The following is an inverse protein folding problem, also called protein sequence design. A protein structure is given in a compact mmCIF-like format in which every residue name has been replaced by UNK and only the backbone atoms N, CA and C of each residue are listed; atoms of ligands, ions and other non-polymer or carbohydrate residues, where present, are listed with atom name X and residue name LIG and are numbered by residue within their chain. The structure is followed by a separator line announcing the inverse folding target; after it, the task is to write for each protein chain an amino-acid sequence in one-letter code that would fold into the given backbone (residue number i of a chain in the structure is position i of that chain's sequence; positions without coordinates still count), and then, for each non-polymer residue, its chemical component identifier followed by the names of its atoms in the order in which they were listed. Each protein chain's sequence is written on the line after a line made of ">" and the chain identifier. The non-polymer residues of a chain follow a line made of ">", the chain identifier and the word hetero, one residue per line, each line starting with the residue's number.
data_IF_010783048167
#
_entry.id   IF_010783048167
#
_cell.length_a   1.000
_cell.length_b   1.000
_cell.length_c   1.000
_cell.angle_alpha   90.00
_cell.angle_beta   90.00
_cell.angle_gamma   90.00
#
_symmetry.space_group_name_H-M   'P 1'
#
loop_
_entity.id
_entity.type
_entity.pdbx_description
1 polymer ?
#
# COMPACT_ATOMS: atom_id res chain seq x y z
N UNK A 1 -15.64 -24.00 13.99
CA UNK A 1 -16.98 -23.13 13.61
C UNK A 1 -17.19 -22.44 12.23
N UNK A 2 -17.88 -22.77 11.16
CA UNK A 2 -17.80 -22.48 9.99
C UNK A 2 -18.84 -20.96 9.28
N UNK A 3 -17.90 -20.58 9.27
CA UNK A 3 -18.27 -19.02 9.26
C UNK A 3 -19.08 -19.00 7.64
N UNK A 4 -20.49 -18.58 7.65
CA UNK A 4 -20.93 -18.87 5.99
C UNK A 4 -21.26 -17.55 5.54
N UNK A 5 -21.36 -17.12 4.13
CA UNK A 5 -21.72 -16.05 3.79
C UNK A 5 -23.10 -15.20 3.87
N UNK A 6 -23.64 -15.48 4.83
CA UNK A 6 -24.88 -15.27 6.05
C UNK A 6 -24.23 -14.38 6.89
N UNK A 7 -23.21 -14.40 7.55
CA UNK A 7 -22.45 -14.12 8.66
C UNK A 7 -21.55 -12.32 8.11
N UNK A 8 -21.96 -12.51 6.73
CA UNK A 8 -21.24 -11.02 6.28
C UNK A 8 -22.36 -10.51 5.49
N UNK A 9 -23.54 -10.70 5.62
CA UNK A 9 -24.79 -9.95 5.20
C UNK A 9 -25.16 -9.90 6.03
N UNK A 10 -25.34 -9.63 7.12
CA UNK A 10 -26.33 -8.94 8.28
C UNK A 10 -25.58 -7.62 8.35
N UNK A 11 -25.72 -6.60 8.47
CA UNK A 11 -26.44 -5.05 8.88
C UNK A 11 -24.46 -5.27 9.93
N UNK A 12 -24.09 -5.76 9.87
CA UNK A 12 -22.53 -5.93 10.47
C UNK A 12 -21.41 -5.67 9.86
N UNK A 13 -22.03 -5.84 8.65
CA UNK A 13 -20.92 -5.90 7.69
C UNK A 13 -20.73 -4.54 6.77
N UNK A 14 -21.10 -3.20 7.34
CA UNK A 14 -21.12 -1.59 7.14
C UNK A 14 -20.64 -1.38 7.86
N UNK A 15 -19.65 -0.55 7.57
CA UNK A 15 -19.21 0.99 8.67
C UNK A 15 -17.40 0.15 9.25
N UNK A 16 -16.61 -0.37 8.48
CA UNK A 16 -15.29 -0.18 8.73
C UNK A 16 -14.78 0.96 7.79
N UNK A 17 -14.87 2.65 8.62
CA UNK A 17 -14.25 3.73 7.53
C UNK A 17 -12.78 2.91 7.21
N UNK A 18 -12.79 3.35 5.60
CA UNK A 18 -11.18 3.84 5.14
C UNK A 18 -10.81 4.68 4.87
N UNK A 19 -10.35 5.68 5.25
CA UNK A 19 -9.15 5.08 6.07
C UNK A 19 -9.82 4.98 7.57
N UNK A 20 -9.38 4.05 8.63
CA UNK A 20 -9.53 4.01 9.95
C UNK A 20 -8.96 4.89 10.81
N UNK A 21 -9.01 5.36 11.99
CA UNK A 21 -8.30 5.50 13.29
C UNK A 21 -6.44 4.91 13.23
N UNK A 22 -6.55 3.69 12.14
CA UNK A 22 -5.30 3.22 12.03
C UNK A 22 -4.97 3.31 10.78
N UNK A 23 -5.26 4.26 9.85
CA UNK A 23 -4.75 4.27 8.95
C UNK A 23 -5.88 3.81 7.59
N UNK A 24 -5.34 3.29 6.57
CA UNK A 24 -5.77 2.89 5.66
C UNK A 24 -5.33 0.94 5.24
N UNK A 25 -6.77 0.85 5.21
CA UNK A 25 -6.61 -0.56 5.53
C UNK A 25 -6.73 -1.12 3.78
N UNK A 26 -7.15 -0.55 3.03
CA UNK A 26 -7.45 -0.77 1.35
C UNK A 26 -7.10 0.35 0.50
N UNK A 27 -6.65 0.47 -0.79
CA UNK A 27 -7.23 1.09 -1.91
C UNK A 27 -8.38 2.09 -1.97
N UNK A 28 -8.10 3.60 -2.28
CA UNK A 28 -7.24 3.73 -2.75
C UNK A 28 -6.22 4.66 -2.05
N UNK A 29 -5.22 4.63 -1.99
CA UNK A 29 -4.32 5.09 -0.67
C UNK A 29 -3.34 6.42 -1.72
N UNK A 30 -3.83 8.03 -0.76
CA UNK A 30 -3.31 8.94 -1.69
C UNK A 30 -1.65 8.64 -1.41
N UNK A 31 -0.94 9.29 -2.68
CA UNK A 31 0.59 9.70 -2.57
C UNK A 31 0.82 10.82 -2.11
N UNK A 32 1.24 11.78 -1.14
CA UNK A 32 0.89 13.10 -1.02
C UNK A 32 2.32 13.73 -1.15
N UNK A 33 3.44 12.64 -1.73
CA UNK A 33 4.71 13.03 -2.49
C UNK A 33 5.47 12.12 -3.34
N UNK A 34 4.54 12.67 -4.85
CA UNK A 34 4.72 11.80 -6.01
C UNK A 34 5.72 12.15 -6.42
N UNK A 35 6.62 11.28 -7.10
CA UNK A 35 7.90 11.68 -7.54
C UNK A 35 8.79 11.98 -6.20
N UNK A 36 8.73 12.46 -5.25
CA UNK A 36 9.70 12.07 -3.99
C UNK A 36 10.82 10.99 -4.19
N UNK A 37 12.03 11.37 -3.70
CA UNK A 37 13.11 10.74 -3.80
C UNK A 37 13.69 10.70 -2.43
N UNK A 38 14.45 9.68 -1.51
CA UNK A 38 15.32 10.13 -0.36
C UNK A 38 16.52 10.85 -0.83
N UNK A 39 16.75 11.41 0.10
CA UNK A 39 18.40 12.11 -0.49
C UNK A 39 19.76 11.49 -0.64
N UNK A 40 19.74 10.02 -0.05
CA UNK A 40 20.98 8.90 -0.66
C UNK A 40 20.55 8.28 -1.91
N UNK A 41 19.14 8.42 -2.09
CA UNK A 41 18.91 7.75 -3.53
C UNK A 41 19.28 9.18 -4.79
N UNK A 42 18.95 10.47 -4.27
CA UNK A 42 19.14 11.42 -4.86
C UNK A 42 20.59 11.68 -5.63
N UNK A 43 21.26 11.39 -4.43
CA UNK A 43 23.16 11.22 -4.18
C UNK A 43 23.74 10.39 -5.21
N UNK A 44 23.18 8.60 -4.92
CA UNK A 44 23.51 8.03 -5.67
C UNK A 44 23.20 7.98 -7.27
N UNK A 45 22.13 8.50 -7.49
CA UNK A 45 21.64 9.00 -9.13
C UNK A 45 22.74 9.88 -9.48
N UNK A 46 22.92 10.71 -8.80
CA UNK A 46 23.92 12.05 -9.00
C UNK A 46 25.51 11.88 -9.14
N UNK A 47 25.72 10.60 -8.63
CA UNK A 47 27.09 9.91 -8.77
C UNK A 47 27.05 8.41 -9.66
N UNK A 48 26.04 8.64 -10.56
CA UNK A 48 26.57 8.02 -11.64
C UNK A 48 26.16 6.15 -11.04
N UNK A 49 25.37 5.95 -10.43
CA UNK A 49 25.15 4.86 -9.78
C UNK A 49 23.69 4.34 -10.02
N UNK A 50 23.35 3.17 -10.95
CA UNK A 50 22.27 3.17 -11.77
C UNK A 50 21.46 2.35 -11.04
N UNK A 51 22.09 1.60 -10.02
CA UNK A 51 21.40 0.46 -9.25
C UNK A 51 21.01 1.24 -7.94
N UNK A 52 20.78 1.93 -6.85
CA UNK A 52 21.13 2.79 -5.80
C UNK A 52 20.56 1.82 -4.75
N UNK A 53 20.90 1.64 -3.41
CA UNK A 53 20.91 0.27 -2.91
C UNK A 53 19.43 0.41 -2.16
N UNK A 54 19.03 -0.62 -1.58
CA UNK A 54 17.29 -0.39 -0.66
C UNK A 54 17.39 0.50 -0.07
N UNK A 55 16.19 0.75 -0.26
CA UNK A 55 15.88 1.88 1.26
C UNK A 55 15.28 1.24 2.25
N UNK A 56 15.39 2.23 3.76
CA UNK A 56 15.99 1.43 4.78
C UNK A 56 14.28 2.63 5.26
N UNK A 57 14.07 2.59 6.54
CA UNK A 57 13.27 2.66 7.12
C UNK A 57 13.75 4.25 7.76
N UNK A 58 14.67 4.91 7.97
CA UNK A 58 15.45 5.73 7.96
C UNK A 58 14.92 6.77 7.01
N UNK A 59 15.52 6.45 5.61
CA UNK A 59 15.70 7.17 4.67
C UNK A 59 14.73 7.68 4.19
N UNK A 60 13.14 7.29 4.60
CA UNK A 60 11.86 7.60 4.06
C UNK A 60 11.07 8.24 5.46
N UNK A 61 11.75 8.50 6.41
CA UNK A 61 11.41 8.96 7.41
C UNK A 61 10.83 10.43 7.37
N UNK A 62 11.32 10.98 6.62
CA UNK A 62 11.16 13.01 6.51
C UNK A 62 10.90 13.35 5.01
N UNK A 63 10.01 13.21 4.50
CA UNK A 63 9.37 13.34 3.23
C UNK A 63 8.71 14.66 3.36
N UNK A 64 8.52 15.45 2.26
CA UNK A 64 8.05 16.82 2.22
C UNK A 64 6.88 17.30 2.51
N UNK A 65 5.78 16.42 2.57
CA UNK A 65 4.31 16.52 2.97
C UNK A 65 4.02 15.10 3.83
N UNK A 66 3.25 14.92 4.93
CA UNK A 66 2.91 14.25 5.72
C UNK A 66 2.40 12.86 4.89
N UNK A 67 2.85 11.76 4.80
CA UNK A 67 2.68 10.38 4.58
C UNK A 67 1.29 10.08 5.08
N UNK A 68 0.47 9.13 3.90
CA UNK A 68 -0.67 8.71 4.58
C UNK A 68 -0.73 7.48 5.78
N UNK A 69 -1.37 7.17 6.36
CA UNK A 69 -0.81 6.41 7.38
C UNK A 69 -1.57 4.72 6.93
N UNK A 70 -0.58 3.61 6.74
CA UNK A 70 -0.85 2.50 6.28
C UNK A 70 -1.18 1.81 8.18
N UNK A 71 -2.22 0.84 7.68
CA UNK A 71 -2.02 -0.13 8.74
C UNK A 71 -1.96 -1.07 8.47
N UNK A 72 -1.12 -1.91 9.81
CA UNK A 72 -1.00 -3.03 9.76
C UNK A 72 -1.60 -4.41 9.66
N UNK A 73 -2.91 -4.02 9.25
CA UNK A 73 -3.94 -5.04 8.82
C UNK A 73 -4.37 -4.23 7.36
N UNK A 74 -4.15 -5.16 6.51
CA UNK A 74 -4.07 -4.59 4.98
C UNK A 74 -3.98 -5.98 4.03
N UNK A 75 -5.01 -5.76 2.66
CA UNK A 75 -5.07 -6.72 1.73
C UNK A 75 -3.64 -7.25 1.34
N UNK A 76 -2.28 -6.60 1.53
CA UNK A 76 -1.43 -7.13 1.06
C UNK A 76 -0.81 -6.49 -0.62
N UNK A 77 -2.06 -5.90 -1.24
CA UNK A 77 -2.03 -5.07 -2.58
C UNK A 77 -1.64 -3.60 -2.43
N UNK A 78 -0.66 -3.66 -3.27
CA UNK A 78 0.15 -1.84 -2.92
C UNK A 78 -1.34 -1.40 -3.77
N UNK A 79 -2.13 -0.21 -3.11
CA UNK A 79 -2.85 0.48 -3.53
C UNK A 79 -2.47 1.66 -3.44
N UNK A 80 -1.25 2.31 -3.94
CA UNK A 80 -0.94 3.56 -3.84
C UNK A 80 -1.58 4.18 -5.17
N UNK A 81 -1.89 5.07 -5.01
CA UNK A 81 -2.38 6.36 -6.44
C UNK A 81 -1.27 6.91 -6.81
N UNK A 82 -0.95 6.25 -8.22
CA UNK A 82 -0.30 6.77 -8.90
C UNK A 82 -0.38 8.18 -9.65
N UNK A 83 -1.90 8.84 -9.23
CA UNK A 83 -2.24 9.71 -10.51
C UNK A 83 -2.98 9.36 -11.65
N UNK A 84 -3.81 9.94 -12.07
CA UNK A 84 -4.90 9.86 -13.47
C UNK A 84 -5.69 8.59 -13.41
N UNK A 85 -5.73 8.27 -12.06
CA UNK A 85 -6.99 6.90 -11.95
C UNK A 85 -5.99 5.53 -11.70
N UNK A 86 -4.97 5.20 -11.64
CA UNK A 86 -3.95 4.25 -11.88
C UNK A 86 -3.42 4.14 -10.25
N UNK A 87 -3.29 2.95 -9.54
CA UNK A 87 -2.95 2.36 -8.79
C UNK A 87 -1.69 1.32 -8.99
N UNK A 88 -0.83 1.33 -7.72
CA UNK A 88 0.43 0.54 -8.25
C UNK A 88 -0.34 -1.40 -8.46
N UNK A 89 -1.28 -1.92 -7.68
CA UNK A 89 -1.76 -2.60 -7.65
C UNK A 89 -0.60 -3.92 -7.59
N UNK A 90 0.67 -3.85 -7.37
CA UNK A 90 1.45 -5.03 -7.18
C UNK A 90 1.18 -6.25 -5.86
N UNK A 91 0.89 -7.14 -5.76
CA UNK A 91 0.08 -8.43 -4.74
C UNK A 91 1.24 -8.67 -3.95
N UNK A 92 1.52 -9.01 -3.23
CA UNK A 92 2.40 -9.75 -2.21
C UNK A 92 2.00 -10.60 -1.25
N UNK A 93 3.13 -11.74 -0.71
CA UNK A 93 2.53 -12.61 -0.08
C UNK A 93 2.83 -12.66 1.60
N UNK A 94 3.32 -11.36 1.76
CA UNK A 94 3.78 -11.07 3.40
C UNK A 94 4.32 -9.11 3.43
N UNK A 95 4.19 -9.41 4.78
CA UNK A 95 4.30 -7.89 4.77
C UNK A 95 5.63 -7.25 4.61
N UNK A 96 6.94 -7.67 5.41
CA UNK A 96 8.16 -7.35 4.83
C UNK A 96 7.89 -6.82 3.55
N UNK A 97 7.98 -7.74 2.77
CA UNK A 97 8.15 -7.88 1.17
C UNK A 97 7.10 -6.90 0.53
N UNK A 98 5.91 -6.38 0.89
CA UNK A 98 5.12 -5.00 0.72
C UNK A 98 5.54 -3.97 1.43
N UNK A 99 5.99 -3.90 2.68
CA UNK A 99 6.58 -2.48 3.00
C UNK A 99 7.94 -2.54 2.62
N UNK A 100 9.03 -3.43 1.54
CA UNK A 100 10.11 -2.73 1.22
C UNK A 100 9.82 -2.55 -0.18
N UNK A 101 8.64 -2.84 -0.50
CA UNK A 101 8.57 -2.33 -2.39
C UNK A 101 7.61 -1.22 -2.09
N UNK A 102 6.67 -0.80 -1.17
CA UNK A 102 6.46 0.86 -0.89
C UNK A 102 7.16 1.56 -0.42
N UNK A 103 8.14 1.28 0.42
CA UNK A 103 9.10 2.30 0.30
C UNK A 103 10.69 2.12 -0.93
N UNK A 104 10.40 1.50 -1.15
CA UNK A 104 11.51 1.75 -2.38
C UNK A 104 10.71 2.03 -3.92
N UNK A 105 9.53 2.08 -4.63
CA UNK A 105 8.88 2.49 -5.16
C UNK A 105 7.79 3.72 -4.93
N UNK A 106 7.35 3.92 -3.65
CA UNK A 106 6.62 5.00 -3.43
C UNK A 106 7.21 5.95 -2.24
N UNK A 107 8.46 5.96 -2.38
CA UNK A 107 8.95 6.85 -1.01
C UNK A 107 8.20 7.85 -0.53
N UNK A 108 8.18 7.47 0.65
CA UNK A 108 6.86 8.92 1.13
C UNK A 108 5.53 9.12 0.88
N UNK A 109 5.21 8.32 0.52
CA UNK A 109 3.85 7.44 0.13
C UNK A 109 3.36 7.26 1.53
N UNK A 110 3.58 6.11 2.19
CA UNK A 110 2.75 6.21 3.69
C UNK A 110 4.03 5.97 4.68
N UNK A 111 3.42 6.51 5.90
CA UNK A 111 4.14 6.58 7.35
C UNK A 111 4.21 4.76 7.34
N UNK A 112 5.39 4.64 7.54
CA UNK A 112 6.28 3.09 8.07
C UNK A 112 5.35 3.23 9.11
N UNK A 113 4.83 1.77 9.51
CA UNK A 113 3.74 1.73 10.84
C UNK A 113 5.00 1.15 11.65
N UNK A 114 4.57 1.57 12.58
CA UNK A 114 5.33 1.69 13.70
C UNK A 114 5.42 0.06 14.05
N UNK A 115 6.61 -0.25 15.06
CA UNK A 115 7.37 -1.72 15.43
C UNK A 115 5.89 -1.89 16.68
N UNK A 116 5.27 -1.54 16.50
CA UNK A 116 3.77 -2.06 17.35
C UNK A 116 3.43 -3.35 16.57
N UNK A 117 2.89 -4.30 18.11
CA UNK A 117 1.94 -5.23 17.67
C UNK A 117 0.22 -4.63 17.09
N UNK A 118 0.28 -5.08 16.33
CA UNK A 118 -1.17 -5.00 15.80
C UNK A 118 -2.31 -4.86 17.51
N UNK A 119 -3.26 -3.72 17.12
CA UNK A 119 -3.82 -4.10 18.55
C UNK A 119 -4.91 -5.18 18.54
N UNK A 120 -5.84 -5.60 19.28
CA UNK A 120 -6.71 -6.27 19.27
C UNK A 120 -7.91 -5.37 18.36
N UNK A 121 -8.03 -4.19 18.88
CA UNK A 121 -9.26 -3.01 18.13
C UNK A 121 -8.86 -2.90 16.42
N UNK A 122 -7.35 -2.81 16.30
CA UNK A 122 -6.98 -2.58 14.92
C UNK A 122 -7.26 -3.58 14.02
N UNK A 123 -6.71 -5.07 14.56
CA UNK A 123 -7.13 -6.72 14.14
C UNK A 123 -8.73 -6.94 13.87
N UNK A 124 -10.07 -6.41 14.33
CA UNK A 124 -11.15 -6.31 14.39
C UNK A 124 -11.69 -5.15 13.03
N UNK A 125 -11.06 -4.18 13.26
CA UNK A 125 -11.17 -3.07 12.29
C UNK A 125 -10.81 -3.52 11.16
N UNK A 126 -9.96 -3.79 10.71
CA UNK A 126 -8.87 -4.04 9.45
C UNK A 126 -9.19 -5.30 8.82
N UNK A 127 -9.65 -6.52 9.63
CA UNK A 127 -10.09 -7.62 8.94
C UNK A 127 -11.77 -7.40 8.77
N UNK A 128 -12.67 -6.77 9.15
CA UNK A 128 -13.38 -6.28 8.94
C UNK A 128 -13.48 -5.26 7.51
N UNK A 129 -12.84 -4.59 7.71
CA UNK A 129 -12.20 -3.49 6.52
C UNK A 129 -12.15 -4.46 4.87
N UNK A 130 -11.20 -5.26 4.95
CA UNK A 130 -10.45 -5.88 3.93
C UNK A 130 -11.37 -7.11 3.22
N UNK A 131 -12.66 -7.82 4.36
CA UNK A 131 -13.58 -8.09 3.98
C UNK A 131 -14.73 -7.62 3.34
N UNK A 132 -15.30 -6.47 3.94
CA UNK A 132 -16.14 -5.79 3.31
C UNK A 132 -16.05 -4.99 1.59
N UNK A 133 -14.86 -5.22 1.63
CA UNK A 133 -14.13 -4.76 0.64
C UNK A 133 -13.75 -5.62 -0.56
N UNK A 134 -13.69 -7.23 0.22
CA UNK A 134 -13.41 -8.03 -0.89
C UNK A 134 -14.98 -8.71 -1.20
N UNK A 135 -15.89 -8.74 -0.30
CA UNK A 135 -17.43 -9.23 -0.47
C UNK A 135 -17.89 -7.93 -1.21
N UNK A 136 -17.37 -6.52 -0.81
CA UNK A 136 -18.52 -5.70 -2.17
C UNK A 136 -17.61 -5.55 -3.82
N UNK A 137 -16.68 -6.67 -3.84
CA UNK A 137 -16.38 -6.61 -5.12
C UNK A 137 -15.59 -5.32 -5.11
N UNK A 138 -15.06 -4.79 -4.47
CA UNK A 138 -14.03 -3.44 -4.11
C UNK A 138 -12.59 -3.64 -5.44
N UNK A 139 -12.29 -5.07 -4.51
CA UNK A 139 -11.06 -4.98 -6.07
C UNK A 139 -11.66 -4.91 -7.36
N UNK A 140 -12.63 -5.36 -7.65
CA UNK A 140 -13.32 -5.92 -9.11
C UNK A 140 -13.38 -4.56 -9.81
N UNK A 141 -13.93 -3.06 -9.18
CA UNK A 141 -13.76 -2.24 -9.52
C UNK A 141 -12.36 -1.02 -9.63
N UNK A 142 -11.04 -1.61 -9.53
CA UNK A 142 -10.13 -1.51 -9.73
C UNK A 142 -9.28 -1.77 -10.93
N UNK A 143 -9.56 -2.95 -11.73
CA UNK A 143 -9.35 -3.43 -13.12
C UNK A 143 -10.20 -3.20 -14.42
N UNK A 144 -10.83 -2.09 -14.54
CA UNK A 144 -11.80 -2.00 -15.73
C UNK A 144 -10.97 -0.52 -16.25
N UNK A 145 -9.59 -0.18 -16.10
CA UNK A 145 -9.08 0.89 -17.11
C UNK A 145 -7.70 0.40 -17.25
N UNK A 146 -6.97 -0.93 -16.80
CA UNK A 146 -5.39 -1.01 -16.42
C UNK A 146 -5.63 -2.45 -16.30
N UNK A 147 -5.09 -3.47 -17.80
CA UNK A 147 -4.23 -4.06 -17.81
C UNK A 147 -2.72 -3.23 -17.60
N UNK A 148 -2.07 -3.28 -17.01
CA UNK A 148 -0.53 -2.98 -17.07
C UNK A 148 -0.09 -2.97 -18.50
N UNK A 149 0.49 -2.12 -19.44
CA UNK A 149 1.27 -2.06 -20.24
C UNK A 149 2.62 -3.18 -19.67
N UNK A 150 2.12 -4.37 -20.41
CA UNK A 150 2.90 -5.92 -20.13
C UNK A 150 4.53 -5.30 -21.15
N UNK A 151 4.97 -4.14 -20.81
CA UNK A 151 6.22 -3.38 -21.25
C UNK A 151 6.72 -3.26 -19.77
N UNK A 152 7.59 -4.33 -19.61
CA UNK A 152 8.99 -4.44 -19.01
C UNK A 152 10.19 -3.43 -19.98
N UNK A 153 10.25 -2.67 -19.38
CA UNK A 153 11.55 -1.50 -20.57
C UNK A 153 12.54 -2.98 -20.47
N UNK A 154 12.50 -2.56 -22.15
CA UNK A 154 13.70 -3.95 -22.66
C UNK A 154 14.89 -3.70 -22.30
N UNK A 155 15.72 -3.06 -21.12
CA UNK A 155 16.86 -2.38 -20.85
C UNK A 155 17.07 -3.24 -19.46
N UNK A 156 16.44 -4.05 -18.91
CA UNK A 156 16.90 -4.81 -17.88
C UNK A 156 16.76 -6.56 -18.26
N UNK A 157 17.37 -6.48 -19.60
CA UNK A 157 17.96 -8.46 -18.77
C UNK A 157 19.21 -8.67 -18.72
N UNK A 158 19.90 -8.94 -17.80
CA UNK A 158 20.78 -9.08 -17.31
C UNK A 158 21.57 -8.37 -15.97
#
# INVERSE_FOLDING_TARGET
>A
MSLQAADFTTAVTTGSTNPSVFGYHHGPIPNPNPGWVPERIRLALANGITRPPALNAQDVANPPNPASVLSSINTLVCDIDLGGGQMCGRVFGDQPTYRRHVRTFHPGAVTNPARKNTSIAENLSGSKSVHTHEYSGGWSHWNSNADPPSTVPSNLSL
#
